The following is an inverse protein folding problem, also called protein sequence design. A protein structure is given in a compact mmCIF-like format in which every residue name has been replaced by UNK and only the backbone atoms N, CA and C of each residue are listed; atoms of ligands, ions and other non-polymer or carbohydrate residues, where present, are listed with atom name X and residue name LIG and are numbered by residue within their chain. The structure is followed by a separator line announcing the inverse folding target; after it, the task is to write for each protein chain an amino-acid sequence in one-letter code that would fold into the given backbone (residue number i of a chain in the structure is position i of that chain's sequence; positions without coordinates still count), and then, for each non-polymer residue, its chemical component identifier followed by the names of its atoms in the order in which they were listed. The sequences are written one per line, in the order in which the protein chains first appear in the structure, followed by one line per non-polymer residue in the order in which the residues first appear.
data_IF_097679879260
#
_entry.id   IF_097679879260
#
_cell.length_a   1.000
_cell.length_b   1.000
_cell.length_c   1.000
_cell.angle_alpha   90.00
_cell.angle_beta   90.00
_cell.angle_gamma   90.00
#
_symmetry.space_group_name_H-M   'P 1'
#
loop_
_entity.id
_entity.type
_entity.pdbx_description
1 polymer ?
#
# COMPACT_ATOMS: atom_id res chain seq x y z
N UNK A 1 -7.26 -29.60 -28.87
CA UNK A 1 -7.51 -27.88 -28.16
C UNK A 1 -8.58 -27.57 -27.75
N UNK A 2 -9.45 -27.87 -28.82
CA UNK A 2 -11.10 -27.64 -27.81
C UNK A 2 -11.82 -28.82 -26.93
N UNK A 3 -11.14 -29.62 -26.97
CA UNK A 3 -11.15 -30.74 -25.39
C UNK A 3 -10.79 -30.64 -24.19
N UNK A 4 -9.74 -29.57 -24.14
CA UNK A 4 -8.77 -29.00 -23.01
C UNK A 4 -9.52 -27.59 -22.20
N UNK A 5 -10.17 -26.99 -22.94
CA UNK A 5 -10.78 -25.96 -22.82
C UNK A 5 -12.41 -26.21 -22.07
N UNK A 6 -12.99 -27.21 -22.57
CA UNK A 6 -14.32 -28.05 -21.67
C UNK A 6 -13.95 -28.42 -20.35
N UNK A 7 -13.07 -29.01 -19.83
CA UNK A 7 -12.53 -29.64 -19.10
C UNK A 7 -12.17 -28.63 -17.57
N UNK A 8 -11.41 -27.58 -18.21
CA UNK A 8 -11.18 -25.97 -17.30
C UNK A 8 -12.40 -25.89 -16.68
N UNK A 9 -13.53 -25.28 -17.85
CA UNK A 9 -14.29 -24.54 -17.11
C UNK A 9 -15.67 -25.84 -16.73
N UNK A 10 -15.48 -26.18 -16.32
CA UNK A 10 -16.85 -27.31 -15.90
C UNK A 10 -18.22 -27.39 -16.07
N UNK A 11 -17.80 -27.20 -18.05
CA UNK A 11 -19.50 -26.59 -18.65
C UNK A 11 -19.96 -28.01 -18.89
N UNK A 12 -21.25 -28.17 -17.65
CA UNK A 12 -21.83 -29.57 -18.12
C UNK A 12 -23.17 -29.91 -19.06
N UNK A 13 -23.50 -29.25 -20.15
CA UNK A 13 -23.47 -29.06 -21.13
C UNK A 13 -23.03 -29.10 -22.50
N UNK A 14 -22.86 -29.50 -23.44
CA UNK A 14 -22.12 -28.93 -24.49
C UNK A 14 -22.61 -27.87 -25.02
N UNK A 15 -21.19 -26.93 -25.74
CA UNK A 15 -21.84 -25.33 -25.64
C UNK A 15 -22.27 -25.33 -27.40
N UNK A 16 -23.33 -24.41 -26.93
CA UNK A 16 -23.58 -23.90 -28.74
C UNK A 16 -22.22 -23.31 -29.30
N UNK A 17 -22.47 -23.56 -30.19
CA UNK A 17 -21.19 -22.99 -31.32
C UNK A 17 -21.31 -21.18 -31.01
N UNK A 18 -20.42 -21.12 -30.14
CA UNK A 18 -19.75 -19.76 -30.15
C UNK A 18 -19.58 -18.63 -31.27
N UNK A 19 -20.22 -17.77 -31.63
CA UNK A 19 -20.00 -17.19 -32.54
C UNK A 19 -18.60 -16.63 -32.33
N UNK A 20 -18.04 -15.91 -33.86
CA UNK A 20 -16.34 -15.43 -33.60
C UNK A 20 -16.65 -14.44 -32.90
N UNK A 21 -17.84 -13.44 -32.82
CA UNK A 21 -17.66 -12.14 -31.90
C UNK A 21 -17.73 -12.80 -30.89
N UNK A 22 -18.54 -13.92 -29.77
CA UNK A 22 -17.93 -14.13 -28.55
C UNK A 22 -17.15 -14.78 -28.31
N UNK A 23 -16.22 -15.39 -29.56
CA UNK A 23 -14.96 -16.13 -29.31
C UNK A 23 -13.80 -14.78 -29.00
N UNK A 24 -13.93 -13.47 -30.29
CA UNK A 24 -13.27 -12.43 -29.56
C UNK A 24 -13.71 -11.74 -28.28
N UNK A 25 -14.85 -11.89 -28.24
CA UNK A 25 -15.17 -10.89 -26.76
C UNK A 25 -14.33 -11.95 -25.52
N UNK A 26 -14.37 -13.12 -25.59
CA UNK A 26 -14.32 -14.30 -24.59
C UNK A 26 -12.24 -14.21 -24.49
N UNK A 27 -11.74 -13.64 -25.54
CA UNK A 27 -10.74 -13.50 -25.48
C UNK A 27 -10.21 -12.34 -25.37
N UNK A 28 -10.62 -11.56 -25.49
CA UNK A 28 -10.41 -9.64 -25.42
C UNK A 28 -10.55 -9.71 -23.48
N UNK A 29 -11.63 -10.11 -23.33
CA UNK A 29 -11.81 -11.04 -21.82
C UNK A 29 -10.84 -11.18 -20.98
N UNK A 30 -10.13 -12.67 -21.51
CA UNK A 30 -9.32 -13.10 -21.13
C UNK A 30 -8.10 -12.33 -20.99
N UNK A 31 -7.74 -11.80 -21.83
CA UNK A 31 -6.18 -10.80 -22.10
C UNK A 31 -6.33 -9.07 -21.34
N UNK A 32 -7.41 -8.78 -20.91
CA UNK A 32 -7.67 -8.18 -20.05
C UNK A 32 -8.06 -8.24 -19.14
N UNK A 33 -7.56 -9.97 -18.22
CA UNK A 33 -7.83 -10.08 -17.10
C UNK A 33 -6.58 -9.45 -16.10
N UNK A 34 -7.11 -8.61 -15.20
CA UNK A 34 -6.17 -7.22 -14.55
C UNK A 34 -6.22 -7.90 -12.77
N UNK A 35 -5.30 -8.11 -12.27
CA UNK A 35 -5.37 -8.43 -10.69
C UNK A 35 -6.91 -8.34 -10.06
N UNK A 36 -7.36 -9.18 -9.76
CA UNK A 36 -8.42 -9.01 -8.97
C UNK A 36 -8.49 -9.03 -7.09
N UNK A 37 -8.75 -7.91 -6.60
CA UNK A 37 -8.85 -7.82 -5.62
C UNK A 37 -9.37 -8.98 -4.41
N UNK A 38 -10.46 -9.47 -5.00
CA UNK A 38 -11.26 -10.13 -4.46
C UNK A 38 -10.78 -11.68 -4.42
N UNK A 39 -9.26 -11.76 -4.57
CA UNK A 39 -8.20 -13.04 -5.11
C UNK A 39 -7.30 -12.88 -3.83
N UNK A 40 -7.46 -11.64 -3.28
CA UNK A 40 -6.34 -11.40 -2.73
C UNK A 40 -6.79 -11.90 -1.41
N UNK A 41 -6.51 -13.00 -0.71
CA UNK A 41 -6.60 -13.35 1.01
C UNK A 41 -6.14 -13.01 1.63
N UNK A 42 -6.90 -12.45 2.88
CA UNK A 42 -6.40 -11.59 3.73
C UNK A 42 -5.49 -12.21 4.85
N UNK A 43 -5.31 -13.89 4.98
CA UNK A 43 -4.58 -14.50 5.63
C UNK A 43 -3.21 -14.84 5.24
N UNK A 44 -2.60 -15.05 3.72
CA UNK A 44 -2.00 -14.89 3.04
C UNK A 44 -1.28 -13.63 2.66
N UNK A 45 -2.10 -12.19 2.87
CA UNK A 45 -1.50 -11.37 2.33
C UNK A 45 -1.98 -10.34 3.42
N UNK A 46 -0.80 -10.16 5.03
CA UNK A 46 -1.49 -9.92 5.84
C UNK A 46 -1.10 -7.94 5.70
N UNK A 47 -1.99 -7.44 6.13
CA UNK A 47 -2.00 -5.67 6.04
C UNK A 47 -0.98 -5.27 6.94
N UNK A 48 -0.59 -6.33 8.19
CA UNK A 48 0.68 -5.48 9.28
C UNK A 48 1.58 -6.51 8.53
N UNK A 49 2.93 -5.71 8.13
CA UNK A 49 3.76 -6.15 7.60
C UNK A 49 4.82 -6.77 8.45
N UNK A 50 5.16 -6.98 9.92
CA UNK A 50 5.81 -7.73 11.26
C UNK A 50 4.82 -9.34 11.30
N UNK A 51 3.39 -9.27 10.19
CA UNK A 51 3.05 -10.75 10.38
C UNK A 51 2.73 -11.23 9.00
N UNK A 52 3.91 -10.65 7.80
CA UNK A 52 3.87 -11.67 6.75
C UNK A 52 4.95 -12.50 7.09
N UNK A 53 4.72 -13.45 6.36
CA UNK A 53 5.63 -15.07 6.21
C UNK A 53 6.55 -14.54 5.06
N UNK A 54 8.15 -14.47 5.27
CA UNK A 54 8.89 -14.03 4.50
C UNK A 54 9.24 -14.98 3.12
N UNK A 55 8.90 -16.48 3.54
CA UNK A 55 9.04 -17.35 2.38
C UNK A 55 8.03 -17.14 1.60
N UNK A 56 6.76 -17.15 1.83
CA UNK A 56 5.52 -16.97 1.20
C UNK A 56 5.72 -15.98 0.57
N UNK A 57 6.13 -14.30 0.79
CA UNK A 57 6.16 -13.52 0.31
C UNK A 57 7.24 -13.31 -0.60
N UNK A 58 8.19 -14.06 -0.57
CA UNK A 58 9.50 -14.45 -1.36
C UNK A 58 9.30 -15.46 -2.46
N UNK A 59 7.99 -15.76 -2.29
CA UNK A 59 7.29 -17.20 -3.68
C UNK A 59 6.49 -15.94 -4.13
N UNK A 60 5.69 -15.52 -3.50
CA UNK A 60 4.26 -14.58 -4.33
C UNK A 60 5.55 -13.42 -5.02
N UNK A 61 6.52 -12.81 -4.81
CA UNK A 61 7.22 -11.31 -5.81
C UNK A 61 8.07 -12.39 -6.40
N UNK A 62 8.55 -13.33 -6.62
CA UNK A 62 9.47 -13.64 -7.57
C UNK A 62 8.99 -14.60 -8.73
N UNK A 63 7.68 -14.63 -8.53
CA UNK A 63 7.22 -15.78 -10.09
C UNK A 63 7.05 -15.01 -11.35
N UNK A 64 6.81 -16.10 -12.20
CA UNK A 64 7.09 -15.02 -13.70
C UNK A 64 5.82 -14.12 -13.93
N UNK A 65 6.24 -13.18 -14.42
CA UNK A 65 5.32 -12.38 -14.75
C UNK A 65 3.85 -12.55 -15.74
N UNK A 66 2.55 -12.66 -15.33
CA UNK A 66 1.61 -13.02 -15.51
C UNK A 66 0.56 -11.63 -15.71
N UNK A 67 -0.04 -11.46 -16.92
CA UNK A 67 -1.17 -10.54 -17.42
C UNK A 67 -2.30 -10.39 -16.34
N UNK A 68 -2.84 -11.90 -15.42
CA UNK A 68 -3.35 -11.49 -15.03
C UNK A 68 -3.46 -11.26 -13.62
N UNK A 69 -2.01 -10.84 -13.23
CA UNK A 69 -1.82 -10.12 -12.09
C UNK A 69 -1.56 -8.55 -11.91
N UNK A 70 -1.40 -8.09 -13.17
CA UNK A 70 -1.12 -6.80 -13.33
C UNK A 70 -1.76 -6.19 -13.23
N UNK A 71 -1.73 -4.77 -12.16
CA UNK A 71 -2.08 -3.73 -11.70
C UNK A 71 -1.51 -2.43 -11.85
N UNK A 72 -2.68 -2.16 -12.58
CA UNK A 72 -2.67 -0.72 -13.22
C UNK A 72 -1.82 0.70 -12.08
N UNK A 73 -1.05 1.22 -12.71
CA UNK A 73 -0.42 1.97 -11.70
C UNK A 73 -0.16 3.55 -13.03
N UNK A 74 -0.82 4.69 -12.28
CA UNK A 74 -0.70 5.62 -13.19
C UNK A 74 -0.33 6.96 -12.56
N UNK A 75 0.17 7.69 -13.37
CA UNK A 75 1.09 9.78 -12.59
C UNK A 75 -0.52 9.87 -12.05
N UNK A 76 -0.01 10.35 -10.88
CA UNK A 76 -1.57 11.18 -9.88
C UNK A 76 -1.17 12.68 -9.60
N UNK A 77 -2.11 13.42 -9.23
CA UNK A 77 -1.79 14.63 -8.61
C UNK A 77 -3.31 15.24 -8.17
N UNK A 78 -3.52 15.06 -6.56
CA UNK A 78 -4.72 15.13 -5.82
C UNK A 78 -4.52 15.93 -5.21
N UNK A 79 -5.60 16.57 -5.06
CA UNK A 79 -5.86 17.76 -3.64
C UNK A 79 -5.82 17.57 -2.75
N UNK A 80 -5.33 17.93 -1.36
CA UNK A 80 -4.85 16.85 -0.07
C UNK A 80 -6.36 16.76 0.58
N UNK A 81 -7.14 17.50 0.28
CA UNK A 81 -8.23 17.09 0.97
C UNK A 81 -9.10 15.93 0.54
N UNK A 82 -8.55 15.30 -0.32
CA UNK A 82 -9.40 14.11 -1.21
C UNK A 82 -8.60 13.00 -0.49
N UNK A 83 -7.69 13.05 -0.21
CA UNK A 83 -6.87 11.88 0.49
C UNK A 83 -7.12 11.44 2.28
N UNK A 84 -6.92 10.48 2.08
CA UNK A 84 -7.26 10.20 3.49
C UNK A 84 -5.85 8.83 3.32
N UNK A 85 -5.88 8.70 4.87
CA UNK A 85 -3.99 8.04 5.34
C UNK A 85 -4.58 6.09 5.32
N UNK A 86 -4.02 5.58 5.04
CA UNK A 86 -3.66 4.48 4.83
C UNK A 86 -3.49 3.79 6.15
N UNK A 87 -2.76 4.41 7.63
CA UNK A 87 -1.83 3.62 8.69
C UNK A 87 -2.94 4.88 9.98
N UNK A 88 -2.43 4.11 11.06
CA UNK A 88 -3.22 4.43 11.89
C UNK A 88 -2.81 5.42 13.27
N UNK A 89 -1.71 5.39 12.76
CA UNK A 89 -0.48 6.20 13.39
C UNK A 89 0.97 7.00 12.54
N UNK A 90 1.01 8.01 13.03
CA UNK A 90 2.54 8.68 12.71
C UNK A 90 3.17 9.64 13.44
N UNK A 91 4.29 9.95 12.98
CA UNK A 91 5.32 11.26 13.67
C UNK A 91 4.55 12.58 13.68
N UNK A 92 4.24 12.85 14.39
CA UNK A 92 3.54 14.79 14.26
C UNK A 92 5.08 15.39 14.39
N UNK A 93 6.04 15.07 14.94
CA UNK A 93 7.18 16.50 14.99
C UNK A 93 7.98 16.20 13.55
N UNK A 94 8.18 14.80 12.88
CA UNK A 94 8.25 15.10 11.08
C UNK A 94 7.64 15.28 10.24
N UNK A 95 6.51 15.18 10.50
CA UNK A 95 5.44 15.99 9.54
C UNK A 95 5.66 17.44 9.66
N UNK A 96 5.50 18.53 11.26
CA UNK A 96 5.41 19.61 11.41
C UNK A 96 7.07 19.96 11.23
N UNK A 97 8.14 19.08 11.48
CA UNK A 97 9.48 19.93 10.48
C UNK A 97 9.31 19.75 9.02
N UNK A 98 8.80 18.77 8.54
CA UNK A 98 8.95 19.35 7.11
C UNK A 98 8.15 20.55 6.62
N UNK A 99 6.82 20.49 7.21
CA UNK A 99 5.67 21.86 7.34
C UNK A 99 7.02 23.18 7.23
N UNK A 100 8.20 23.51 8.61
CA UNK A 100 8.83 24.42 8.25
C UNK A 100 9.42 24.00 7.60
N UNK A 101 10.39 23.17 6.76
CA UNK A 101 11.47 23.33 5.77
C UNK A 101 10.24 23.75 4.33
N UNK A 102 9.07 23.04 4.57
CA UNK A 102 8.14 23.79 3.42
C UNK A 102 8.00 25.77 3.55
N UNK A 103 7.96 26.14 4.41
CA UNK A 103 7.77 27.37 4.75
C UNK A 103 9.41 28.21 4.49
N UNK A 104 9.99 27.77 4.53
CA UNK A 104 11.40 28.09 4.47
C UNK A 104 12.34 28.27 3.16
N UNK A 105 11.29 27.30 2.38
CA UNK A 105 11.54 26.69 0.61
C UNK A 105 12.61 25.71 0.63
N UNK A 106 13.17 24.93 1.56
CA UNK A 106 14.00 24.00 1.64
C UNK A 106 13.67 22.88 1.10
N UNK A 107 12.28 22.56 0.85
CA UNK A 107 11.41 21.42 0.55
C UNK A 107 10.35 22.17 -0.23
N UNK A 108 10.23 21.60 -1.23
CA UNK A 108 9.09 21.75 -2.73
C UNK A 108 7.65 22.02 -1.82
N UNK A 109 6.75 22.41 -1.37
CA UNK A 109 5.13 22.48 -0.99
C UNK A 109 4.09 21.94 -2.02
N UNK A 110 3.67 20.92 -1.66
CA UNK A 110 2.99 20.09 -2.64
C UNK A 110 3.63 19.46 -3.96
N UNK A 111 2.87 19.45 -5.15
CA UNK A 111 3.77 19.08 -6.14
C UNK A 111 4.26 17.17 -6.49
N UNK A 112 4.84 16.83 -6.93
CA UNK A 112 5.13 15.27 -7.13
C UNK A 112 5.79 14.79 -5.82
N UNK A 113 5.19 14.40 -4.41
CA UNK A 113 6.24 13.66 -3.41
C UNK A 113 6.48 12.00 -3.57
N UNK A 114 6.20 11.61 -5.32
CA UNK A 114 6.38 10.27 -5.07
C UNK A 114 5.68 9.58 -4.30
N UNK A 115 4.25 9.74 -4.23
CA UNK A 115 3.03 9.28 -3.48
C UNK A 115 2.89 7.91 -3.68
N UNK A 116 2.25 6.81 -2.91
CA UNK A 116 1.51 6.44 -3.75
C UNK A 116 -0.08 6.04 -2.89
N UNK A 117 -0.96 6.19 -4.14
CA UNK A 117 -2.44 6.35 -4.03
C UNK A 117 -2.97 5.17 -4.48
N UNK A 118 -3.92 4.94 -3.33
CA UNK A 118 -4.86 3.37 -3.98
C UNK A 118 -6.31 4.18 -4.56
N UNK A 119 -6.97 3.40 -5.39
CA UNK A 119 -7.79 3.65 -5.97
C UNK A 119 -9.38 4.45 -5.60
N UNK A 120 -9.04 4.17 -4.31
CA UNK A 120 -10.37 4.41 -3.42
C UNK A 120 -9.68 5.68 -2.50
N UNK A 121 -8.47 6.28 -2.73
CA UNK A 121 -7.90 7.61 -2.37
C UNK A 121 -7.59 7.89 -0.58
N UNK A 122 -6.79 6.85 -0.78
CA UNK A 122 -5.72 6.29 0.24
C UNK A 122 -4.76 6.69 -0.15
N UNK A 123 -3.32 7.20 0.76
CA UNK A 123 -2.38 7.23 0.52
C UNK A 123 -1.67 6.05 0.95
N UNK A 124 -0.38 5.56 0.53
CA UNK A 124 0.04 4.32 1.17
C UNK A 124 1.61 4.73 1.94
N UNK A 125 2.39 5.85 1.12
CA UNK A 125 3.37 6.32 1.62
C UNK A 125 3.62 7.98 1.04
N UNK A 126 3.88 8.49 1.73
CA UNK A 126 4.06 10.01 1.85
C UNK A 126 3.45 10.86 2.56
N UNK A 127 2.66 10.17 3.78
CA UNK A 127 1.73 10.18 4.31
C UNK A 127 2.48 11.88 5.52
N UNK A 128 3.59 12.36 5.77
CA UNK A 128 3.99 13.11 6.07
C UNK A 128 4.16 14.49 5.54
N UNK A 129 4.48 14.67 4.34
CA UNK A 129 4.73 15.40 3.21
C UNK A 129 3.19 15.58 2.61
N UNK A 130 2.16 14.83 3.15
CA UNK A 130 0.97 14.78 2.28
C UNK A 130 0.04 16.20 3.69
N UNK A 131 0.74 15.98 5.18
CA UNK A 131 -0.10 16.00 6.05
C UNK A 131 0.47 17.83 6.29
N UNK A 132 2.34 17.62 5.94
CA UNK A 132 2.92 18.87 5.40
C UNK A 132 2.83 19.64 5.02
N UNK A 133 2.10 19.56 3.94
CA UNK A 133 1.58 19.97 2.27
C UNK A 133 0.07 21.09 2.97
N UNK A 134 -1.00 20.13 3.56
CA UNK A 134 -1.83 20.48 4.45
C UNK A 134 -2.15 21.64 5.12
N UNK A 135 -1.29 21.43 6.27
CA UNK A 135 -0.50 22.54 7.41
C UNK A 135 -0.09 23.67 6.74
N UNK A 136 0.70 24.10 5.28
CA UNK A 136 1.41 25.02 4.60
C UNK A 136 0.05 25.97 4.26
N UNK A 137 -0.69 24.78 3.28
CA UNK A 137 -1.31 25.42 2.21
C UNK A 137 -1.98 24.39 1.66
N UNK A 138 -3.61 23.92 2.09
CA UNK A 138 -4.64 23.15 1.81
C UNK A 138 -4.71 22.80 0.46
N UNK A 139 -4.39 24.05 -0.46
CA UNK A 139 -4.98 24.63 -1.58
C UNK A 139 -3.91 23.57 -3.00
N UNK A 140 -2.72 23.52 -2.57
CA UNK A 140 -1.63 22.42 -3.13
C UNK A 140 -1.97 21.28 -2.99
N UNK A 141 -1.76 20.33 -4.77
CA UNK A 141 -2.29 19.18 -4.76
C UNK A 141 -0.68 18.36 -3.83
N UNK A 142 -0.99 17.38 -4.06
CA UNK A 142 0.12 16.37 -4.25
C UNK A 142 0.26 15.01 -4.74
N UNK A 143 1.59 14.91 -5.09
CA UNK A 143 1.22 14.13 -6.70
C UNK A 143 2.20 12.64 -5.96
N UNK A 144 2.17 11.69 -7.29
CA UNK A 144 2.76 10.55 -7.17
C UNK A 144 2.35 9.68 -8.06
N UNK A 145 1.92 8.35 -7.82
CA UNK A 145 1.44 7.09 -8.31
C UNK A 145 0.30 6.66 -7.82
N UNK A 146 -1.00 6.85 -8.98
CA UNK A 146 -2.07 6.10 -8.37
C UNK A 146 -2.38 4.14 -8.90
N UNK A 147 -2.38 3.52 -8.13
CA UNK A 147 -2.80 2.30 -8.03
C UNK A 147 -4.13 1.83 -8.25
N UNK A 148 -4.54 0.86 -9.28
CA UNK A 148 -6.11 0.97 -9.38
C UNK A 148 -6.28 -0.21 -8.67
N UNK A 149 -6.26 -0.40 -7.54
CA UNK A 149 -6.60 -1.73 -6.28
C UNK A 149 -6.86 -0.54 -4.74
N UNK A 150 -7.37 -1.38 -4.24
CA UNK A 150 -8.47 -0.85 -2.67
C UNK A 150 -7.35 -0.74 -2.10
N UNK A 151 -7.15 0.41 -1.03
CA UNK A 151 -6.26 0.64 -0.01
C UNK A 151 -5.81 -0.62 1.11
N UNK A 152 -7.03 -1.41 1.45
CA UNK A 152 -6.30 -2.81 2.50
C UNK A 152 -5.92 -3.78 1.52
N UNK A 153 -6.00 -4.27 0.27
CA UNK A 153 -5.35 -5.04 -0.67
C UNK A 153 -4.31 -4.85 -0.86
N UNK A 154 -4.17 -3.26 -1.40
CA UNK A 154 -2.78 -2.75 -1.83
C UNK A 154 -1.60 -2.81 -0.77
N UNK A 155 -2.35 -2.40 0.73
CA UNK A 155 -1.48 -2.73 1.79
C UNK A 155 -0.76 -3.79 1.86
N UNK A 156 -1.32 -4.99 2.16
CA UNK A 156 -1.07 -6.45 1.85
C UNK A 156 0.12 -6.89 0.85
N UNK A 157 -0.51 -6.25 -0.68
CA UNK A 157 0.40 -6.70 -1.47
C UNK A 157 1.67 -5.62 -1.17
N UNK A 158 1.76 -4.31 -1.09
CA UNK A 158 3.20 -3.84 -0.77
C UNK A 158 3.82 -4.43 0.34
N UNK A 159 3.01 -4.86 1.80
CA UNK A 159 3.67 -5.39 2.42
C UNK A 159 4.34 -7.08 1.89
N UNK A 160 4.01 -7.83 1.07
CA UNK A 160 4.16 -8.90 0.70
C UNK A 160 5.83 -8.69 -0.31
N UNK A 161 5.15 -7.25 -0.96
CA UNK A 161 6.89 -6.65 -2.27
C UNK A 161 8.04 -6.77 -0.75
N UNK A 162 7.76 -5.71 0.28
CA UNK A 162 8.55 -5.44 1.39
C UNK A 162 9.03 -6.46 1.88
N UNK A 163 8.44 -7.36 2.26
CA UNK A 163 9.44 -8.67 2.69
C UNK A 163 10.05 -9.12 1.77
N UNK A 164 9.43 -9.58 0.37
CA UNK A 164 9.69 -10.43 -0.14
C UNK A 164 11.10 -9.94 -1.43
N UNK A 165 11.29 -8.81 -1.85
CA UNK A 165 11.77 -8.09 -2.80
C UNK A 165 12.86 -7.46 -1.73
N UNK A 166 12.71 -6.93 -0.87
CA UNK A 166 13.62 -6.24 -0.20
C UNK A 166 13.69 -6.75 1.31
N UNK A 167 13.61 -7.66 1.66
CA UNK A 167 13.72 -8.53 3.01
C UNK A 167 13.46 -7.48 4.17
N UNK A 168 12.37 -6.57 4.02
CA UNK A 168 12.41 -5.72 5.45
C UNK A 168 10.57 -6.44 5.86
N UNK A 169 10.88 -6.28 6.92
CA UNK A 169 9.94 -7.33 7.88
C UNK A 169 9.39 -6.39 9.23
N UNK A 170 9.87 -5.17 8.93
CA UNK A 170 9.48 -4.32 9.87
C UNK A 170 9.23 -2.97 9.35
N UNK A 171 8.24 -2.31 10.11
CA UNK A 171 8.49 -0.78 9.18
C UNK A 171 9.11 0.49 10.11
N UNK A 172 8.60 1.71 10.26
CA UNK A 172 9.33 2.89 10.68
C UNK A 172 8.63 2.99 12.24
N UNK A 173 9.28 3.47 13.18
CA UNK A 173 8.64 4.05 14.31
C UNK A 173 7.44 4.98 13.88
N UNK A 174 6.30 4.88 15.19
CA UNK A 174 5.28 5.51 14.90
C UNK A 174 5.21 6.06 16.63
N UNK A 175 4.52 7.36 17.00
CA UNK A 175 4.85 8.20 17.85
C UNK A 175 3.39 8.33 18.15
N UNK A 176 2.18 8.46 17.16
CA UNK A 176 1.05 8.29 18.25
C UNK A 176 0.11 7.96 16.62
N UNK A 177 -1.17 8.63 17.00
CA UNK A 177 -1.96 8.41 16.44
C UNK A 177 -2.65 10.12 15.87
N UNK A 178 -3.73 10.35 14.95
CA UNK A 178 -4.00 11.44 14.18
C UNK A 178 -4.56 12.24 15.24
N UNK A 179 -5.00 12.14 16.53
CA UNK A 179 -5.13 12.90 17.38
C UNK A 179 -4.53 13.81 18.10
N UNK A 180 -3.33 13.63 17.58
CA UNK A 180 -1.42 14.47 17.94
C UNK A 180 -1.83 15.92 16.62
N UNK A 181 -2.97 15.85 15.99
CA UNK A 181 -2.71 17.07 14.66
C UNK A 181 -4.04 17.81 14.99
N UNK A 182 -4.56 17.92 16.78
CA UNK A 182 -5.26 18.26 17.50
C UNK A 182 -4.54 19.87 17.90
N UNK A 183 -5.77 20.91 18.16
CA UNK A 183 -4.57 22.11 18.81
C UNK A 183 -3.96 22.35 19.32
N UNK A 184 -3.99 21.54 20.73
CA UNK A 184 -3.23 21.01 21.93
C UNK A 184 -2.01 20.55 21.50
N UNK A 185 -1.54 19.08 20.62
CA UNK A 185 -0.42 18.65 20.50
C UNK A 185 0.35 19.31 19.30
N UNK A 186 -0.18 20.03 18.66
CA UNK A 186 0.28 21.28 16.88
C UNK A 186 1.22 22.12 18.21
N UNK A 187 -0.01 22.70 18.52
CA UNK A 187 0.82 23.90 19.39
C UNK A 187 2.23 23.39 20.54
N UNK A 188 1.84 22.79 21.28
CA UNK A 188 3.21 22.16 21.94
C UNK A 188 4.18 21.69 20.51
N UNK A 189 3.96 20.93 20.07
CA UNK A 189 5.47 20.63 19.24
C UNK A 189 5.88 21.86 18.42
N UNK A 190 4.90 22.86 17.84
CA UNK A 190 5.48 24.35 17.74
C UNK A 190 6.26 24.73 19.03
N UNK A 191 5.87 24.96 20.05
CA UNK A 191 6.22 25.71 21.59
C UNK A 191 8.07 25.11 21.60
N UNK A 192 8.27 23.56 21.76
CA UNK A 192 8.69 22.88 21.50
C UNK A 192 10.16 22.89 20.36
N UNK A 193 9.64 23.26 19.37
CA UNK A 193 10.58 23.80 18.28
C UNK A 193 10.96 24.80 18.18
N UNK A 194 10.38 25.97 18.55
CA UNK A 194 10.59 27.36 18.96
C UNK A 194 11.54 27.87 20.04
N UNK A 195 11.48 26.80 20.88
CA UNK A 195 12.61 26.68 22.20
C UNK A 195 13.82 25.29 21.79
N UNK A 196 13.56 24.85 21.36
CA UNK A 196 14.82 23.47 21.06
C UNK A 196 14.94 23.32 19.64
N UNK A 197 14.70 23.70 18.76
CA UNK A 197 14.98 23.93 17.49
C UNK A 197 13.98 22.34 16.72
N UNK A 198 14.24 21.97 15.58
CA UNK A 198 13.40 21.31 14.51
C UNK A 198 14.63 19.69 14.93
N UNK A 199 13.74 18.74 15.25
CA UNK A 199 15.17 17.85 15.62
C UNK A 199 15.21 16.58 14.05
N UNK A 200 16.14 15.65 14.03
CA UNK A 200 15.91 14.49 13.07
C UNK A 200 16.53 14.80 11.72
N UNK A 201 16.15 14.96 10.64
CA UNK A 201 16.51 14.52 8.93
C UNK A 201 16.26 16.21 8.72
N UNK A 202 15.94 16.83 9.05
CA UNK A 202 15.50 18.34 8.71
C UNK A 202 16.18 19.24 9.60
N UNK A 203 16.84 19.13 10.79
CA UNK A 203 17.32 19.99 11.92
C UNK A 203 17.45 21.22 11.72
N UNK A 204 17.11 21.94 12.28
CA UNK A 204 16.82 23.74 12.50
C UNK A 204 16.72 24.27 13.56
N UNK A 205 17.69 25.27 14.00
CA UNK A 205 17.87 25.94 15.52
C UNK A 205 16.78 26.72 15.33
N UNK A 206 16.40 26.86 16.77
CA UNK A 206 14.91 27.50 17.16
C UNK A 206 14.94 29.16 16.44
N UNK A 207 15.66 29.84 16.16
CA UNK A 207 15.98 30.97 15.62
C UNK A 207 14.99 31.20 14.16
N UNK A 208 15.74 29.44 13.35
CA UNK A 208 15.07 29.60 12.18
C UNK A 208 13.94 29.10 11.83
N UNK A 209 13.24 28.52 13.13
CA UNK A 209 12.09 27.79 13.19
C UNK A 209 11.29 29.33 13.53
N UNK A 210 11.57 30.11 14.81
CA UNK A 210 10.66 31.44 15.02
C UNK A 210 10.53 32.07 13.43
N UNK A 211 11.65 32.65 12.75
CA UNK A 211 11.41 33.45 11.75
C UNK A 211 10.70 32.78 10.69
N UNK A 212 10.65 31.28 10.13
CA UNK A 212 9.44 30.37 9.45
C UNK A 212 8.02 30.74 10.30
N UNK A 213 7.98 30.71 11.51
CA UNK A 213 6.69 30.64 11.81
C UNK A 213 6.61 32.27 11.42
N UNK A 214 7.14 33.52 11.79
CA UNK A 214 6.97 34.85 11.66
C UNK A 214 6.88 35.08 10.35
N UNK A 215 7.43 34.39 8.66
CA UNK A 215 6.79 34.52 8.02
C UNK A 215 5.36 33.69 7.22
N UNK A 216 5.60 32.13 7.61
CA UNK A 216 4.25 31.88 7.56
C UNK A 216 2.95 32.58 7.75
N UNK A 217 2.99 33.12 9.17
CA UNK A 217 2.19 33.98 10.12
C UNK A 217 1.43 35.18 9.06
N UNK A 218 3.07 35.78 8.48
CA UNK A 218 2.55 37.13 7.26
C UNK A 218 2.26 36.75 6.44
N UNK A 219 2.81 35.79 5.61
CA UNK A 219 2.14 35.34 4.05
C UNK A 219 0.61 34.59 4.41
N UNK A 220 0.18 34.85 5.53
CA UNK A 220 -1.28 34.61 5.87
C UNK A 220 -2.09 35.56 6.40
N UNK A 221 -1.67 37.11 6.46
CA UNK A 221 -1.86 37.97 6.37
C UNK A 221 -2.34 38.79 8.33
N UNK A 222 -1.23 37.55 9.11
CA UNK A 222 -1.06 38.44 10.31
C UNK A 222 -0.03 39.33 10.64
N UNK A 223 0.36 39.67 11.71
CA UNK A 223 1.29 40.76 12.17
C UNK A 223 2.06 39.88 13.46
N UNK A 224 2.00 38.90 14.04
CA UNK A 224 2.18 38.35 15.16
C UNK A 224 3.99 38.21 14.77
N UNK A 225 4.55 38.24 16.32
CA UNK A 225 6.27 37.73 15.56
C UNK A 225 6.54 37.28 17.20
N UNK A 226 7.71 36.74 17.11
CA UNK A 226 8.28 35.71 18.70
C UNK A 226 7.17 34.83 19.08
N UNK A 227 7.08 35.02 20.16
CA UNK A 227 6.27 33.48 20.74
C UNK A 227 4.86 33.64 20.19
N UNK A 228 3.91 34.96 20.26
CA UNK A 228 3.04 35.27 19.34
C UNK A 228 2.83 34.87 18.15
N UNK A 229 3.53 34.65 17.10
CA UNK A 229 4.21 34.11 15.94
C UNK A 229 3.91 32.35 16.06
N UNK A 230 4.32 31.95 17.21
CA UNK A 230 4.06 30.58 16.87
C UNK A 230 2.45 30.44 17.19
N UNK A 231 1.51 30.81 18.59
CA UNK A 231 0.84 30.23 18.52
C UNK A 231 -0.29 31.16 17.28
N UNK A 232 -0.11 32.02 16.50
CA UNK A 232 -0.97 32.42 15.71
C UNK A 232 -0.43 31.30 14.76
N UNK A 233 0.65 30.66 13.98
CA UNK A 233 1.02 29.61 13.41
C UNK A 233 0.35 28.16 13.35
N UNK A 234 0.15 28.22 14.69
CA UNK A 234 -0.15 26.61 15.23
C UNK A 234 -2.22 26.81 15.16
N UNK A 235 -2.73 28.60 15.22
CA UNK A 235 -3.81 28.00 14.86
C UNK A 235 -4.09 28.24 13.20
N UNK A 236 -3.38 28.63 12.44
CA UNK A 236 -3.48 28.41 10.92
C UNK A 236 -3.10 27.23 10.84
N UNK A 237 -2.39 26.36 11.06
CA UNK A 237 -2.04 24.69 10.51
C UNK A 237 -3.26 24.28 10.72
N UNK A 238 -3.90 24.30 12.21
CA UNK A 238 -5.26 23.39 12.69
C UNK A 238 -6.03 23.83 11.54
N UNK A 239 -6.45 25.23 11.15
CA UNK A 239 -7.40 25.72 10.67
C UNK A 239 -7.57 25.12 9.42
N UNK A 240 -6.12 24.98 8.78
CA UNK A 240 -5.58 23.88 7.32
C UNK A 240 -6.22 22.67 7.56
N UNK A 241 -5.96 22.16 8.35
CA UNK A 241 -6.08 21.08 8.65
C UNK A 241 -7.44 20.49 9.16
N UNK A 242 -8.59 21.13 9.78
CA UNK A 242 -9.64 21.10 9.48
C UNK A 242 -10.61 19.74 8.57
N UNK A 243 -10.04 20.34 7.61
CA UNK A 243 -10.90 19.72 6.16
C UNK A 243 -10.13 18.05 5.36
N UNK A 244 -9.22 17.93 6.32
CA UNK A 244 -8.58 16.54 6.05
C UNK A 244 -9.37 15.18 6.76
N UNK A 245 -9.23 14.38 5.95
CA UNK A 245 -9.94 13.43 6.52
C UNK A 245 -8.82 12.29 7.01
N UNK A 246 -9.40 11.98 8.80
CA UNK A 246 -8.16 11.35 8.95
C UNK A 246 -9.02 9.97 9.18
N UNK A 247 -9.86 9.25 8.35
CA UNK A 247 -10.51 8.16 7.63
C UNK A 247 -9.39 6.95 7.32
N UNK A 248 -9.13 5.91 8.12
CA UNK A 248 -8.45 4.78 7.41
C UNK A 248 -8.93 3.84 7.15
N UNK A 249 -8.59 2.38 6.14
CA UNK A 249 -9.14 1.69 5.63
C UNK A 249 -9.31 0.72 7.54
N UNK A 250 -10.66 -0.34 6.85
CA UNK A 250 -10.42 -1.12 8.46
C UNK A 250 -9.39 -1.86 8.46
N UNK A 251 -8.86 -2.02 10.04
CA UNK A 251 -7.62 -2.61 10.16
C UNK A 251 -6.28 -2.42 10.04
N UNK A 252 -6.48 -0.43 9.23
CA UNK A 252 -5.27 -0.13 8.50
C UNK A 252 -4.14 -0.19 9.84
N UNK A 253 -3.00 -0.71 9.71
CA UNK A 253 -1.61 -1.06 10.33
C UNK A 253 -0.96 0.41 11.11
N UNK A 254 -0.30 -0.01 12.20
CA UNK A 254 0.52 0.95 12.47
C UNK A 254 1.68 1.18 11.71
N UNK A 255 2.03 2.68 11.72
CA UNK A 255 3.26 3.14 10.63
C UNK A 255 4.32 1.90 10.91
N UNK A 256 4.25 1.74 12.13
CA UNK A 256 5.49 -0.13 12.47
C UNK A 256 4.95 -1.08 11.21
N UNK A 257 4.08 -1.23 11.23
CA UNK A 257 3.13 -2.53 9.73
C UNK A 257 3.46 -1.88 8.82
N UNK A 258 3.11 -0.70 8.49
CA UNK A 258 3.10 -0.12 6.89
C UNK A 258 4.51 -0.64 5.98
N UNK A 259 4.05 -0.69 4.71
CA UNK A 259 5.00 -1.01 3.44
C UNK A 259 6.09 -0.14 3.93
N UNK A 260 7.15 -0.18 3.70
CA UNK A 260 8.66 0.65 3.29
C UNK A 260 9.44 0.58 1.74
N UNK A 261 8.84 1.85 1.65
CA UNK A 261 9.65 1.56 -0.33
C UNK A 261 10.23 3.03 -0.40
N UNK A 262 11.09 3.29 -0.10
CA UNK A 262 12.24 4.44 -0.34
C UNK A 262 12.48 4.62 -1.35
N UNK A 263 12.46 3.88 -2.60
CA UNK A 263 12.45 3.68 -3.99
C UNK A 263 11.13 2.99 -4.89
N UNK A 264 10.42 4.47 -5.52
CA UNK A 264 8.93 3.43 -5.96
C UNK A 264 9.04 2.90 -7.03
N UNK A 265 10.02 2.70 -7.59
CA UNK A 265 10.58 2.38 -9.05
C UNK A 265 10.46 0.52 -8.80
N UNK A 266 11.07 -0.25 -8.27
CA UNK A 266 10.90 -1.59 -8.16
C UNK A 266 9.43 -2.12 -7.74
N UNK A 267 8.35 -1.41 -6.54
CA UNK A 267 7.13 -1.51 -6.08
C UNK A 267 6.20 -1.40 -7.59
N UNK A 268 6.67 0.01 -8.52
CA UNK A 268 5.83 0.09 -9.66
C UNK A 268 6.15 -1.23 -10.67
N UNK A 269 7.11 -1.46 -11.11
CA UNK A 269 7.60 -2.15 -12.19
C UNK A 269 6.74 -3.99 -11.44
N UNK A 270 6.92 -4.25 -10.24
CA UNK A 270 6.09 -5.67 -9.61
C UNK A 270 5.49 -5.27 -9.83
N UNK A 271 4.49 -3.78 -9.47
CA UNK A 271 2.50 -4.18 -9.79
C UNK A 271 2.54 -4.18 -11.16
N UNK A 272 2.67 -3.59 -12.62
CA UNK A 272 2.71 -3.38 -13.16
C UNK A 272 3.20 -4.54 -14.80
N UNK A 273 4.01 -5.21 -14.08
CA UNK A 273 4.57 -6.52 -14.95
C UNK A 273 3.37 -7.90 -14.28
N UNK A 274 2.91 -7.75 -13.07
CA UNK A 274 2.38 -9.04 -12.81
C UNK A 274 3.43 -9.93 -12.03
N UNK A 275 4.86 -9.37 -11.57
CA UNK A 275 5.44 -10.31 -10.67
C UNK A 275 5.15 -10.46 -9.48
N UNK A 276 4.08 -9.78 -8.98
CA UNK A 276 3.51 -10.19 -7.81
C UNK A 276 2.13 -11.12 -7.80
N UNK A 277 2.06 -12.35 -7.50
CA UNK A 277 0.45 -12.87 -7.74
C UNK A 277 0.29 -12.67 -6.90
N UNK A 278 -0.94 -12.09 -6.82
CA UNK A 278 -1.76 -12.25 -5.96
C UNK A 278 -2.72 -13.52 -5.58
N UNK A 279 -2.93 -14.07 -6.07
CA UNK A 279 -3.21 -15.36 -5.55
C UNK A 279 -2.50 -16.67 -5.92
N UNK A 280 -1.50 -16.61 -5.31
CA UNK A 280 0.10 -18.25 -5.25
C UNK A 280 -0.48 -19.26 -5.08
N UNK A 281 -0.55 -20.38 -5.87
CA UNK A 281 -1.08 -21.68 -5.18
C UNK A 281 -0.42 -21.80 -3.96
N UNK A 282 -1.40 -21.97 -3.15
CA UNK A 282 -1.02 -22.75 -1.71
C UNK A 282 -0.17 -23.81 -1.99
N UNK A 283 1.17 -23.98 -2.25
CA UNK A 283 2.02 -24.97 -1.92
C UNK A 283 2.24 -25.35 -0.05
N UNK A 284 1.03 -25.61 0.08
CA UNK A 284 1.29 -26.67 1.40
C UNK A 284 2.51 -27.49 0.59
N UNK A 285 3.94 -27.38 1.18
CA UNK A 285 4.81 -28.18 1.52
C UNK A 285 3.64 -29.71 1.95
N UNK A 286 3.80 -30.15 0.35
CA UNK A 286 3.56 -31.75 0.65
C UNK A 286 4.39 -32.39 1.78
N UNK A 287 4.19 -32.26 2.56
CA UNK A 287 4.54 -33.21 3.59
C UNK A 287 4.98 -34.66 2.93
N UNK A 288 6.48 -34.72 2.90
CA UNK A 288 7.07 -36.17 1.85
C UNK A 288 6.17 -37.18 2.32
N UNK A 289 5.32 -37.12 3.30
CA UNK A 289 4.65 -38.38 4.45
C UNK A 289 3.23 -38.41 3.27
N UNK A 290 3.06 -36.94 3.03
CA UNK A 290 1.56 -37.42 2.12
C UNK A 290 2.06 -36.98 0.48
N UNK A 291 2.93 -37.44 -0.03
CA UNK A 291 3.44 -37.58 -1.30
C UNK A 291 3.43 -39.08 -1.36
N UNK A 292 4.12 -39.52 -0.25
CA UNK A 292 4.59 -41.19 0.17
C UNK A 292 2.96 -41.76 0.49
N UNK A 293 1.94 -41.14 1.32
CA UNK A 293 0.50 -41.57 1.21
C UNK A 293 -0.16 -41.75 -0.35
N UNK A 294 -0.15 -40.61 -1.07
CA UNK A 294 -0.52 -40.78 -2.20
C UNK A 294 -0.18 -41.49 -3.23
N UNK A 295 1.55 -41.52 -3.54
CA UNK A 295 2.11 -42.96 -4.13
C UNK A 295 1.40 -44.37 -3.44
N UNK A 296 1.33 -44.61 -2.17
CA UNK A 296 1.08 -45.56 -1.72
C UNK A 296 -0.10 -45.77 -1.61
N UNK A 297 -1.22 -45.07 -1.96
CA UNK A 297 -3.06 -45.44 -2.37
C UNK A 297 -2.96 -45.36 -3.75
N UNK A 298 -2.18 -44.83 -4.66
CA UNK A 298 -1.91 -45.49 -5.92
C UNK A 298 -1.67 -46.60 -6.19
N UNK A 299 -0.54 -46.87 -5.46
CA UNK A 299 -0.14 -48.57 -5.84
C UNK A 299 -1.45 -49.33 -5.16
N UNK A 300 -1.86 -49.01 -3.78
CA UNK A 300 -3.08 -50.09 -3.48
C UNK A 300 -4.25 -50.39 -4.59
N UNK A 301 -4.43 -49.03 -5.29
CA UNK A 301 -5.62 -48.60 -6.67
C UNK A 301 -5.61 -49.96 -7.72
N UNK A 302 -4.14 -49.69 -7.78
CA UNK A 302 -3.53 -50.55 -9.11
C UNK A 302 -2.92 -52.25 -8.73
N UNK A 303 -3.06 -52.48 -7.38
CA UNK A 303 -2.99 -53.74 -7.06
C UNK A 303 -4.00 -54.37 -6.45
N UNK A 304 -5.48 -53.15 -6.29
CA UNK A 304 -6.76 -53.67 -5.97
C UNK A 304 -7.08 -54.14 -7.60
N UNK A 305 -6.91 -52.93 -8.86
CA UNK A 305 -7.74 -53.37 -10.09
C UNK A 305 -6.82 -55.05 -10.87
N UNK A 306 -5.86 -55.21 -10.38
CA UNK A 306 -4.95 -56.64 -11.05
C UNK A 306 -5.54 -57.37 -10.15
N UNK A 307 -5.38 -57.70 -9.16
CA UNK A 307 -6.22 -58.35 -8.28
C UNK A 307 -8.09 -58.81 -8.77
N UNK A 308 -8.87 -57.34 -8.93
CA UNK A 308 -10.12 -57.91 -10.39
C UNK A 308 -9.50 -58.36 -11.26
N UNK A 309 -9.09 -57.84 -12.20
CA UNK A 309 -9.22 -58.36 -13.63
C UNK A 309 -8.70 -59.84 -12.81
N UNK A 310 -7.76 -60.42 -12.17
CA UNK A 310 -7.55 -61.54 -12.20
C UNK A 310 -8.62 -63.08 -11.45
N UNK A 311 -9.71 -62.43 -10.77
CA UNK A 311 -10.82 -62.83 -10.37
C UNK A 311 -11.86 -62.72 -11.15
N UNK A 312 -11.79 -61.68 -12.03
CA UNK A 312 -12.74 -61.64 -13.34
C UNK A 312 -12.54 -62.89 -14.60
N UNK A 313 -10.98 -62.98 -14.22
CA UNK A 313 -10.99 -63.95 -15.25
C UNK A 313 -10.58 -63.35 -16.87
N UNK A 314 -10.01 -61.81 -17.02
CA UNK A 314 -9.88 -61.24 -17.71
C UNK A 314 -8.01 -61.11 -18.00
N UNK A 315 -7.29 -62.21 -17.41
CA UNK A 315 -6.12 -62.33 -17.94
C UNK A 315 -6.00 -63.86 -18.85
#
# INVERSE_FOLDING_TARGET
MLMKLTELYGFKKRPKKLSTSDLKKFIVEALNEKADPGKVEDDRFPMNLSSVDAEFAQRAVNTEPADEDTIPVTGASEPVQKLKPSQSSMNIEKAMGQAISMILGDMELGGNINAFISNDDHIMDGHHRWVATAMVDPSKPVGGYKVDFPADKLIAILNAITAGKFGITQGKPATGGFDQFQPGPVKATLEQFAQSGVPGKFPRPPEQVIQALEKFVADNGGEETGQEAVAAAADIMVDNLSNLKFETPPGAPSREDMPVIDDPQPAIQALTTGEVDVNPPYQTEEDPADEAQQEASWNKGDVLLERWNRMAGLE
#
